data_IF_254441420613
#
_entry.id   IF_254441420613
#
_cell.length_a   1.000
_cell.length_b   1.000
_cell.length_c   1.000
_cell.angle_alpha   90.00
_cell.angle_beta   90.00
_cell.angle_gamma   90.00
#
_symmetry.space_group_name_H-M   'P 1'
#
loop_
_entity.id
_entity.type
_entity.pdbx_description
1 polymer ?
#
# COMPACT_ATOMS: atom_id res chain seq x y z
N UNK A 1 -19.12 20.56 15.07
CA UNK A 1 -18.89 20.47 13.93
C UNK A 1 -17.95 21.08 13.21
N UNK A 2 -16.79 20.71 12.81
CA UNK A 2 -15.70 21.45 11.68
C UNK A 2 -16.13 22.05 10.78
N UNK A 3 -16.08 23.81 10.60
CA UNK A 3 -16.14 24.47 9.80
C UNK A 3 -15.35 23.89 8.42
N UNK A 4 -16.20 23.65 7.12
CA UNK A 4 -15.34 23.59 6.11
C UNK A 4 -14.93 24.42 5.24
N UNK A 5 -13.83 25.05 5.34
CA UNK A 5 -12.33 25.65 4.71
C UNK A 5 -12.43 25.28 3.50
N UNK A 6 -12.08 26.17 2.61
CA UNK A 6 -11.43 26.20 0.84
C UNK A 6 -10.47 25.27 1.04
N UNK A 7 -10.65 24.18 0.26
CA UNK A 7 -9.57 23.04 0.36
C UNK A 7 -8.65 23.12 -1.09
N UNK A 8 -8.78 24.92 -1.88
CA UNK A 8 -8.24 24.66 -2.77
C UNK A 8 -6.36 24.68 -2.54
N UNK A 9 -5.57 23.67 -2.44
CA UNK A 9 -4.28 23.54 -2.34
C UNK A 9 -3.51 24.21 -3.17
N UNK A 10 -3.25 25.46 -3.12
CA UNK A 10 -2.26 26.32 -3.90
C UNK A 10 -0.89 26.19 -4.25
N UNK A 11 -0.57 26.24 -5.43
CA UNK A 11 0.72 25.51 -5.82
C UNK A 11 1.73 26.71 -4.97
N UNK A 12 2.65 26.37 -5.12
CA UNK A 12 3.82 26.85 -4.70
C UNK A 12 4.01 27.83 -5.39
N UNK A 13 4.39 29.82 -5.17
CA UNK A 13 4.51 30.28 -5.82
C UNK A 13 6.04 30.27 -6.09
N UNK A 14 5.91 30.61 -7.42
CA UNK A 14 7.29 30.26 -8.65
C UNK A 14 7.51 32.39 -8.95
N UNK A 15 9.32 32.36 -8.44
CA UNK A 15 10.08 33.75 -8.46
C UNK A 15 10.07 33.81 -9.70
N UNK A 16 10.36 33.12 -10.53
CA UNK A 16 10.91 32.45 -12.45
C UNK A 16 9.98 31.75 -13.27
N UNK A 17 10.48 32.47 -14.66
CA UNK A 17 9.36 31.14 -15.49
C UNK A 17 10.44 29.75 -15.65
N UNK A 18 11.39 30.23 -15.12
CA UNK A 18 12.97 28.50 -15.32
C UNK A 18 11.72 27.63 -13.93
N UNK A 19 10.87 27.93 -12.96
CA UNK A 19 10.73 27.21 -11.94
C UNK A 19 9.50 26.94 -11.81
N UNK A 20 9.45 25.64 -11.71
CA UNK A 20 8.02 24.66 -11.74
C UNK A 20 7.39 24.95 -10.50
N UNK A 21 5.93 24.82 -10.27
CA UNK A 21 5.36 25.36 -9.15
C UNK A 21 4.99 24.15 -8.63
N UNK A 22 5.25 23.91 -7.35
CA UNK A 22 5.19 22.57 -6.94
C UNK A 22 6.83 21.78 -7.43
N UNK A 23 7.66 22.23 -7.90
CA UNK A 23 8.87 21.29 -8.03
C UNK A 23 8.87 20.56 -9.15
N UNK A 24 10.34 20.79 -10.23
CA UNK A 24 10.34 20.06 -11.28
C UNK A 24 9.88 18.47 -10.63
N UNK A 25 9.76 17.41 -11.57
CA UNK A 25 9.42 15.78 -11.53
C UNK A 25 10.38 15.24 -12.78
N UNK A 26 10.92 14.59 -12.33
CA UNK A 26 11.28 13.58 -13.71
C UNK A 26 10.90 13.07 -14.47
N UNK A 27 11.27 12.67 -15.41
CA UNK A 27 10.15 11.56 -16.62
C UNK A 27 9.91 10.53 -16.28
N UNK A 28 9.18 9.41 -16.85
CA UNK A 28 8.80 8.18 -16.55
C UNK A 28 10.33 7.97 -17.37
N UNK A 29 10.32 6.46 -16.51
CA UNK A 29 10.17 5.43 -15.40
C UNK A 29 11.06 6.50 -14.37
N UNK A 30 12.21 7.09 -14.19
CA UNK A 30 12.96 7.86 -12.99
C UNK A 30 12.61 8.55 -12.39
N UNK A 31 11.25 8.99 -12.24
CA UNK A 31 10.40 9.40 -11.08
C UNK A 31 9.92 8.83 -9.75
N UNK A 32 9.90 7.56 -10.72
CA UNK A 32 9.74 6.46 -9.35
C UNK A 32 10.58 6.54 -8.13
N UNK A 33 11.81 6.77 -8.34
CA UNK A 33 12.89 6.45 -7.79
C UNK A 33 13.61 7.90 -6.99
N UNK A 34 13.12 9.02 -8.06
CA UNK A 34 13.00 10.51 -7.24
C UNK A 34 13.01 10.87 -6.28
N UNK A 35 13.25 11.32 -5.25
CA UNK A 35 12.93 12.00 -4.18
C UNK A 35 12.14 12.99 -4.61
N UNK A 36 10.05 12.51 -4.43
CA UNK A 36 9.31 13.67 -4.85
C UNK A 36 9.81 15.06 -4.05
N UNK A 37 8.97 15.69 -5.05
CA UNK A 37 9.58 17.63 -4.02
C UNK A 37 8.63 17.79 -3.03
N UNK A 38 7.82 17.54 -2.67
CA UNK A 38 6.85 17.34 -0.97
C UNK A 38 7.41 16.75 -0.45
N UNK A 39 8.20 15.46 -0.45
CA UNK A 39 9.16 15.26 0.46
C UNK A 39 10.81 16.11 0.38
N UNK A 40 11.28 16.80 -0.15
CA UNK A 40 12.50 17.73 -0.17
C UNK A 40 12.42 18.62 0.44
N UNK A 41 11.10 19.55 0.64
CA UNK A 41 10.56 20.82 1.19
C UNK A 41 9.97 20.46 2.58
N UNK A 42 9.65 18.83 3.28
CA UNK A 42 9.43 18.99 4.34
C UNK A 42 8.14 19.80 4.18
N UNK A 43 6.96 18.88 3.27
CA UNK A 43 5.75 19.58 2.98
C UNK A 43 4.95 18.41 4.27
N UNK A 44 5.22 16.97 3.89
CA UNK A 44 5.05 15.80 4.29
C UNK A 44 5.42 15.68 6.17
N UNK A 45 4.66 15.98 7.13
CA UNK A 45 5.03 15.61 8.25
C UNK A 45 5.43 14.41 8.62
N UNK A 46 6.36 14.05 9.06
CA UNK A 46 7.38 12.60 9.53
C UNK A 46 8.19 12.13 7.91
N UNK A 47 7.97 12.58 6.99
CA UNK A 47 8.85 11.96 5.91
C UNK A 47 9.83 12.89 5.36
N UNK A 48 10.91 11.91 5.70
CA UNK A 48 12.06 12.85 4.95
C UNK A 48 12.50 12.08 3.50
N UNK A 49 13.45 12.84 2.89
CA UNK A 49 14.30 12.13 1.78
C UNK A 49 15.22 11.02 2.08
N UNK A 50 15.29 10.79 3.35
CA UNK A 50 16.08 9.71 3.90
C UNK A 50 15.37 8.40 4.28
N UNK A 51 14.32 8.81 4.66
CA UNK A 51 12.79 7.83 4.99
C UNK A 51 12.56 6.99 3.61
N UNK A 52 12.35 8.49 2.53
CA UNK A 52 11.79 7.94 0.98
C UNK A 52 12.67 6.96 0.43
N UNK A 53 14.19 6.92 0.62
CA UNK A 53 15.39 6.02 0.33
C UNK A 53 15.31 4.79 0.99
N UNK A 54 15.05 4.73 2.04
CA UNK A 54 14.78 3.39 2.73
C UNK A 54 13.77 2.82 2.44
N UNK A 55 11.99 3.37 1.87
CA UNK A 55 11.56 2.67 1.63
C UNK A 55 11.28 1.89 0.36
N UNK A 56 12.29 3.02 -0.71
CA UNK A 56 12.58 2.00 -1.75
C UNK A 56 13.61 0.86 -1.60
N UNK A 57 14.57 1.17 -0.65
CA UNK A 57 15.78 -0.14 -0.26
C UNK A 57 14.62 -1.62 0.41
N UNK A 58 14.01 -1.06 0.71
CA UNK A 58 12.54 -2.02 1.69
C UNK A 58 12.07 -2.69 0.98
N UNK A 59 11.16 -2.33 0.09
CA UNK A 59 9.86 -2.71 -0.77
C UNK A 59 10.98 -3.77 -1.87
N UNK A 60 12.47 -3.19 -2.77
CA UNK A 60 12.83 -3.81 -3.49
C UNK A 60 13.10 -5.28 -2.66
N UNK A 61 13.77 -5.06 -1.09
CA UNK A 61 14.05 -6.67 -0.21
C UNK A 61 12.78 -7.56 -0.21
N UNK A 62 11.51 -7.23 0.38
CA UNK A 62 10.53 -7.77 0.51
C UNK A 62 9.65 -8.04 -0.54
N UNK A 63 9.61 -7.36 -1.97
CA UNK A 63 9.31 -7.82 -2.62
C UNK A 63 10.00 -9.00 -3.58
N UNK A 64 11.07 -9.37 -3.32
CA UNK A 64 12.07 -10.14 -4.10
C UNK A 64 11.76 -11.68 -3.04
N UNK A 65 11.99 -11.24 -1.37
CA UNK A 65 11.10 -11.94 -0.38
C UNK A 65 9.95 -12.82 -0.80
N UNK A 66 9.37 -12.18 -1.16
CA UNK A 66 7.63 -12.55 -1.38
C UNK A 66 7.34 -13.44 -2.38
N UNK A 67 8.35 -13.00 -3.61
CA UNK A 67 8.06 -13.94 -4.70
C UNK A 67 8.84 -15.24 -4.25
N UNK A 68 9.89 -15.66 -3.51
CA UNK A 68 10.54 -16.53 -2.84
C UNK A 68 9.69 -17.57 -2.30
N UNK A 69 8.56 -16.56 -1.65
CA UNK A 69 7.50 -17.69 -0.72
C UNK A 69 6.47 -18.10 -1.74
N UNK A 70 5.86 -17.31 -2.53
CA UNK A 70 4.66 -17.30 -3.36
C UNK A 70 5.40 -17.17 -4.88
N UNK A 71 6.14 -18.62 -5.68
CA UNK A 71 6.60 -18.15 -6.87
C UNK A 71 5.27 -17.98 -7.83
N UNK A 72 4.19 -17.72 -7.30
CA UNK A 72 3.21 -17.17 -8.51
C UNK A 72 3.11 -15.84 -8.53
N UNK A 73 3.32 -15.25 -7.49
CA UNK A 73 4.07 -13.50 -7.66
C UNK A 73 4.42 -13.22 -9.12
N UNK A 74 5.83 -14.36 -9.19
CA UNK A 74 6.29 -14.15 -10.57
C UNK A 74 6.04 -14.85 -11.43
N UNK A 75 4.77 -14.93 -11.90
CA UNK A 75 4.31 -15.72 -13.07
C UNK A 75 3.57 -14.79 -13.91
N UNK A 76 4.00 -14.96 -15.10
CA UNK A 76 3.50 -13.58 -15.81
C UNK A 76 2.02 -13.73 -16.18
N UNK A 77 1.34 -12.51 -16.08
CA UNK A 77 -0.50 -12.61 -16.17
C UNK A 77 -1.33 -13.54 -15.25
N UNK A 78 -0.36 -14.04 -14.17
CA UNK A 78 -1.52 -14.62 -13.00
C UNK A 78 -1.83 -13.19 -12.39
N UNK A 79 -1.24 -12.13 -12.23
CA UNK A 79 -2.28 -10.59 -11.40
C UNK A 79 -2.08 -10.15 -12.30
N UNK A 80 -2.81 -9.56 -12.44
CA UNK A 80 -3.20 -7.62 -13.01
C UNK A 80 -3.44 -6.46 -12.26
N UNK A 81 -4.59 -6.60 -11.55
CA UNK A 81 -4.98 -5.87 -11.04
C UNK A 81 -4.99 -5.75 -9.14
N UNK A 82 -4.25 -5.26 -8.78
CA UNK A 82 -3.20 -5.49 -7.12
C UNK A 82 -4.06 -4.11 -6.24
N UNK A 83 -4.30 -4.11 -5.26
CA UNK A 83 -4.36 -3.33 -4.24
C UNK A 83 -3.59 -3.69 -2.78
N UNK A 84 -2.96 -2.02 -3.01
CA UNK A 84 -2.17 -2.06 -1.46
C UNK A 84 -2.71 -1.03 -0.73
N UNK A 85 -3.69 -1.84 0.44
CA UNK A 85 -4.29 -1.55 1.25
C UNK A 85 -3.74 -0.03 2.06
N UNK A 86 -2.55 0.01 2.49
CA UNK A 86 -1.71 0.76 3.21
C UNK A 86 -0.30 1.00 2.08
N UNK A 87 -0.65 1.86 0.94
CA UNK A 87 0.61 2.31 0.59
C UNK A 87 2.01 2.91 1.07
N UNK A 88 1.61 3.89 1.89
CA UNK A 88 2.50 5.13 2.34
C UNK A 88 3.22 5.67 1.22
N UNK A 89 4.22 5.20 0.82
CA UNK A 89 5.13 6.09 -0.44
C UNK A 89 4.78 5.19 -1.72
N UNK A 90 3.83 4.61 -1.53
CA UNK A 90 3.71 3.45 -3.08
C UNK A 90 5.20 2.74 -3.16
N UNK A 91 5.87 2.39 -2.35
CA UNK A 91 6.76 1.94 -2.75
C UNK A 91 6.67 0.56 -2.76
N UNK A 92 5.82 -0.39 -2.83
CA UNK A 92 5.57 -1.39 -3.09
C UNK A 92 5.22 -1.72 -4.89
N UNK A 93 4.12 -0.86 -5.17
CA UNK A 93 3.53 -0.27 -6.48
C UNK A 93 5.02 -0.33 -7.51
N UNK A 94 5.72 0.97 -6.86
CA UNK A 94 7.10 1.11 -7.67
C UNK A 94 7.94 0.09 -8.04
N UNK A 95 8.11 -1.12 -6.58
CA UNK A 95 8.86 -2.24 -7.28
C UNK A 95 7.98 -3.87 -7.71
N UNK A 96 6.92 -3.33 -8.69
CA UNK A 96 6.36 -3.84 -9.18
C UNK A 96 5.93 -3.38 -10.85
N UNK A 97 6.72 -2.30 -11.07
CA UNK A 97 6.60 -1.58 -12.23
C UNK A 97 6.49 -1.81 -13.74
N UNK A 98 7.91 -2.58 -13.60
CA UNK A 98 8.46 -3.83 -14.49
C UNK A 98 6.97 -5.00 -14.81
N UNK A 99 6.42 -5.50 -13.81
CA UNK A 99 5.49 -6.55 -14.27
C UNK A 99 3.97 -5.56 -14.96
N UNK A 100 3.55 -6.57 -16.19
CA UNK A 100 2.37 -6.54 -16.58
C UNK A 100 1.01 -6.18 -16.06
N UNK A 101 0.85 -5.38 -14.99
CA UNK A 101 0.15 -5.18 -14.06
C UNK A 101 -0.10 -3.35 -12.96
N UNK A 102 -1.15 -3.15 -12.45
CA UNK A 102 -1.14 -2.21 -12.16
C UNK A 102 -1.80 -2.48 -10.67
N UNK A 103 -1.47 -1.22 -9.58
CA UNK A 103 -1.75 -1.20 -8.12
C UNK A 103 -2.33 0.02 -7.78
N UNK A 104 -3.68 0.08 -7.15
CA UNK A 104 -4.15 0.29 -6.36
C UNK A 104 -3.56 1.31 -5.54
N UNK A 105 -3.07 2.62 -5.14
CA UNK A 105 -2.48 2.73 -4.17
C UNK A 105 -3.48 3.39 -2.64
N UNK A 106 -3.34 2.77 -1.87
CA UNK A 106 -4.77 3.39 -0.59
C UNK A 106 -3.60 4.09 0.35
N UNK A 107 -3.79 5.29 1.09
CA UNK A 107 -3.38 5.72 1.38
C UNK A 107 -4.45 6.19 3.08
N UNK A 108 -4.59 4.95 3.93
CA UNK A 108 -5.54 5.48 4.96
C UNK A 108 -6.20 6.46 5.49
N UNK A 109 -7.36 6.38 5.64
CA UNK A 109 -7.57 8.07 6.56
C UNK A 109 -6.77 8.06 7.87
N UNK A 110 -6.69 6.71 8.48
CA UNK A 110 -5.95 6.67 9.89
C UNK A 110 -4.61 6.58 9.77
N UNK A 111 -4.10 7.15 8.77
CA UNK A 111 -2.64 7.25 8.31
C UNK A 111 -2.07 8.44 9.15
N UNK A 112 -1.10 8.58 9.80
CA UNK A 112 -0.38 9.49 10.26
C UNK A 112 -0.33 10.82 9.44
N UNK A 113 0.71 10.44 8.41
CA UNK A 113 1.35 11.19 7.03
C UNK A 113 0.56 11.07 5.44
N UNK A 114 0.11 11.77 4.98
CA UNK A 114 -0.87 12.32 4.12
C UNK A 114 0.18 12.18 2.90
N UNK A 115 0.44 10.84 1.96
CA UNK A 115 1.50 10.71 1.28
C UNK A 115 1.01 10.32 -0.34
N UNK A 116 -0.36 10.94 -0.49
CA UNK A 116 -1.05 10.61 -1.73
C UNK A 116 -0.51 11.54 -2.36
N UNK A 117 0.05 12.62 -2.19
CA UNK A 117 0.44 14.22 -3.10
C UNK A 117 2.02 13.13 -3.85
N UNK A 118 2.99 12.63 -2.88
CA UNK A 118 3.82 11.90 -2.84
C UNK A 118 3.91 10.53 -4.11
N UNK A 119 2.77 9.95 -3.98
CA UNK A 119 2.58 8.95 -5.03
C UNK A 119 2.21 9.32 -6.19
N UNK A 120 1.72 10.58 -6.51
CA UNK A 120 1.08 11.19 -7.35
C UNK A 120 2.39 11.45 -8.23
N UNK A 121 3.69 12.55 -7.43
CA UNK A 121 4.49 12.59 -8.07
C UNK A 121 5.64 11.80 -8.12
N UNK A 122 5.10 10.38 -8.19
CA UNK A 122 6.11 9.02 -8.57
C UNK A 122 5.39 8.81 -9.76
N UNK A 123 4.20 9.42 -10.19
CA UNK A 123 3.67 8.71 -11.21
C UNK A 123 2.71 7.49 -10.90
N UNK A 124 2.33 7.15 -9.80
CA UNK A 124 1.58 6.23 -9.55
C UNK A 124 -0.10 6.44 -9.18
N UNK A 125 -1.15 5.92 -9.22
CA UNK A 125 -2.43 6.10 -9.05
C UNK A 125 -2.84 5.70 -7.44
N UNK A 126 -3.68 6.61 -7.14
CA UNK A 126 -4.17 6.34 -5.16
C UNK A 126 -5.20 6.69 -5.42
N UNK A 127 -5.77 6.72 -3.84
CA UNK A 127 -6.74 7.34 -3.09
C UNK A 127 -6.91 7.54 -2.31
N UNK A 128 -7.27 7.93 -0.80
CA UNK A 128 -7.86 7.47 0.67
C UNK A 128 -8.63 6.62 0.71
N UNK A 129 -8.73 6.01 1.72
CA UNK A 129 -9.96 5.25 1.91
C UNK A 129 -9.98 5.08 3.38
N UNK A 130 -11.06 4.58 4.00
CA UNK A 130 -11.20 4.31 5.48
C UNK A 130 -11.43 2.57 5.13
N UNK A 131 -11.18 1.60 6.04
CA UNK A 131 -11.18 0.50 6.36
C UNK A 131 -12.21 0.02 6.65
N UNK A 132 -12.84 1.26 7.78
CA UNK A 132 -13.72 0.87 8.05
C UNK A 132 -15.04 1.12 7.85
N UNK A 133 -15.06 1.11 6.26
CA UNK A 133 -16.21 1.97 5.42
C UNK A 133 -15.59 1.15 4.10
N UNK A 134 -16.95 0.34 3.65
CA UNK A 134 -16.98 0.15 2.73
C UNK A 134 -16.44 1.00 0.81
N UNK A 135 -15.18 0.11 0.46
CA UNK A 135 -14.66 0.94 -0.90
C UNK A 135 -15.51 0.63 -2.15
N UNK A 136 -15.51 1.61 -2.58
CA UNK A 136 -16.53 2.28 -3.67
C UNK A 136 -15.95 1.67 -4.92
N UNK A 137 -15.92 0.24 -4.70
CA UNK A 137 -15.45 -0.37 -5.66
C UNK A 137 -16.36 -1.53 -6.39
N UNK A 138 -16.51 -2.36 -7.53
CA UNK A 138 -17.08 -3.80 -7.63
C UNK A 138 -17.06 -4.24 -6.76
N UNK A 139 -17.73 -5.71 -6.20
CA UNK A 139 -16.81 -6.84 -5.87
C UNK A 139 -16.15 -7.75 -6.86
N UNK A 140 -15.36 -8.24 -6.28
CA UNK A 140 -14.56 -9.33 -7.07
C UNK A 140 -14.03 -8.37 -8.23
N UNK A 141 -12.90 -7.49 -7.73
CA UNK A 141 -11.98 -6.31 -8.96
C UNK A 141 -10.80 -6.32 -8.68
N UNK A 142 -10.12 -6.99 -7.94
CA UNK A 142 -8.75 -7.32 -7.63
C UNK A 142 -8.25 -8.76 -7.77
N UNK A 143 -7.40 -8.57 -8.35
CA UNK A 143 -6.40 -10.70 -8.26
C UNK A 143 -5.81 -10.59 -6.93
N UNK A 144 -5.55 -9.68 -6.72
CA UNK A 144 -4.13 -9.71 -5.33
C UNK A 144 -4.63 -8.50 -4.42
N UNK A 145 -4.35 -8.75 -3.05
CA UNK A 145 -4.74 -7.78 -2.14
C UNK A 145 -3.48 -7.99 -1.29
N UNK A 146 -2.81 -6.84 -1.33
CA UNK A 146 -1.31 -6.59 -0.11
C UNK A 146 -2.09 -5.37 0.94
N UNK A 147 -1.54 -6.03 2.22
CA UNK A 147 -2.14 -5.39 3.56
C UNK A 147 -0.57 -5.36 4.26
N UNK A 148 -0.05 -4.46 4.61
CA UNK A 148 1.15 -3.65 5.32
C UNK A 148 0.71 -3.05 6.57
N UNK A 149 0.82 -3.70 7.92
CA UNK A 149 0.07 -2.98 9.16
C UNK A 149 -1.04 -2.51 9.50
N UNK A 150 -1.79 -3.34 8.12
CA UNK A 150 -3.15 -2.26 8.14
C UNK A 150 -4.11 -2.73 9.38
N UNK A 151 -4.09 -3.84 10.21
CA UNK A 151 -4.82 -4.34 11.17
C UNK A 151 -4.32 -4.01 12.47
N UNK A 152 -3.20 -3.23 12.67
CA UNK A 152 -2.34 -2.92 13.71
C UNK A 152 -3.01 -1.04 13.58
N UNK A 153 -3.03 -0.83 12.37
CA UNK A 153 -3.58 0.45 12.24
C UNK A 153 -4.78 1.03 12.44
N UNK A 154 -5.61 -0.49 12.68
CA UNK A 154 -7.41 -0.27 12.49
C UNK A 154 -7.57 -0.65 13.99
N UNK A 155 -6.48 -1.11 14.75
CA UNK A 155 -6.70 -2.13 15.95
C UNK A 155 -8.04 -1.22 16.77
N UNK A 156 -8.42 -0.39 17.38
CA UNK A 156 -9.01 0.38 18.00
C UNK A 156 -9.81 1.32 17.57
N UNK A 157 -10.21 0.99 16.16
CA UNK A 157 -10.89 2.05 14.88
C UNK A 157 -12.18 1.06 14.93
N UNK A 158 -11.89 -0.07 13.88
CA UNK A 158 -13.23 -0.65 13.82
C UNK A 158 -12.74 -2.33 13.84
N UNK A 159 -13.64 -3.34 13.62
CA UNK A 159 -13.53 -4.48 13.81
C UNK A 159 -12.93 -5.20 12.70
N UNK A 160 -11.57 -6.20 13.21
CA UNK A 160 -10.73 -7.01 12.28
C UNK A 160 -11.61 -7.55 10.87
N UNK A 161 -12.97 -8.11 11.81
CA UNK A 161 -13.94 -8.92 10.37
C UNK A 161 -14.62 -7.88 9.49
N UNK A 162 -14.83 -6.69 9.69
CA UNK A 162 -15.35 -5.96 8.81
C UNK A 162 -14.62 -5.63 7.63
N UNK A 163 -13.14 -5.33 8.07
CA UNK A 163 -11.95 -5.20 7.14
C UNK A 163 -12.20 -6.68 6.44
N UNK A 164 -11.83 -7.64 6.67
CA UNK A 164 -11.67 -9.72 6.10
C UNK A 164 -12.68 -9.25 5.54
N UNK A 165 -13.86 -9.05 5.70
CA UNK A 165 -15.57 -9.10 4.83
C UNK A 165 -15.42 -7.89 3.42
N UNK A 166 -14.46 -6.92 3.63
CA UNK A 166 -14.63 -5.89 2.44
C UNK A 166 -13.13 -6.34 1.16
N UNK A 167 -12.49 -6.98 1.87
CA UNK A 167 -11.37 -7.70 1.51
C UNK A 167 -11.97 -8.77 0.62
N UNK A 168 -12.53 -9.86 1.43
CA UNK A 168 -13.91 -11.10 0.82
C UNK A 168 -14.82 -10.52 -0.58
N UNK A 169 -15.26 -9.37 -0.34
CA UNK A 169 -16.05 -8.77 -0.89
C UNK A 169 -15.31 -8.25 -2.60
N UNK A 170 -14.37 -7.54 -1.99
CA UNK A 170 -13.45 -6.97 -3.60
C UNK A 170 -12.72 -7.80 -4.42
N UNK A 171 -12.01 -9.06 -3.42
CA UNK A 171 -11.04 -10.08 -3.76
C UNK A 171 -12.11 -10.95 -5.22
N UNK A 172 -11.23 -11.15 -6.22
CA UNK A 172 -11.74 -12.21 -7.19
C UNK A 172 -11.59 -13.35 -6.83
N UNK A 173 -12.42 -14.86 -7.12
CA UNK A 173 -12.39 -15.80 -6.77
C UNK A 173 -10.97 -16.21 -7.36
N UNK A 174 -10.54 -17.25 -6.54
CA UNK A 174 -8.64 -17.95 -6.95
C UNK A 174 -7.91 -16.49 -6.91
N UNK A 175 -8.46 -15.25 -5.73
CA UNK A 175 -7.73 -14.24 -5.60
C UNK A 175 -6.63 -14.33 -4.58
N UNK A 176 -5.59 -13.83 -4.54
CA UNK A 176 -4.58 -14.26 -3.56
C UNK A 176 -4.31 -13.02 -2.30
N UNK A 177 -4.14 -13.16 -1.31
CA UNK A 177 -3.85 -11.66 -0.32
C UNK A 177 -2.45 -12.21 0.36
N UNK A 178 -1.95 -11.06 0.66
CA UNK A 178 -1.24 -10.78 1.58
C UNK A 178 -1.19 -10.30 2.64
N UNK A 179 -0.85 -10.62 4.31
CA UNK A 179 -0.93 -9.65 4.56
C UNK A 179 0.45 -9.71 5.58
N UNK A 180 0.84 -8.73 6.04
CA UNK A 180 2.21 -8.29 6.87
C UNK A 180 1.90 -7.62 8.13
N UNK A 181 1.58 -8.32 9.53
CA UNK A 181 0.91 -7.71 10.49
C UNK A 181 2.00 -8.23 12.07
N UNK A 182 1.67 -7.86 13.08
CA UNK A 182 1.97 -8.41 14.41
C UNK A 182 1.41 -10.11 14.02
N UNK A 183 2.18 -11.07 14.59
CA UNK A 183 1.66 -12.37 15.21
C UNK A 183 0.75 -13.09 15.47
N UNK A 184 0.34 -12.20 16.73
CA UNK A 184 -0.81 -12.26 17.64
C UNK A 184 -1.98 -12.19 16.94
N UNK A 185 -2.13 -10.94 15.59
CA UNK A 185 -3.00 -10.27 14.84
C UNK A 185 -3.09 -11.68 13.85
N UNK A 186 -2.04 -11.80 12.88
CA UNK A 186 -2.25 -12.97 12.21
C UNK A 186 -2.88 -14.12 12.42
N UNK A 187 -2.86 -14.44 13.51
CA UNK A 187 -3.82 -15.48 14.18
C UNK A 187 -4.89 -15.68 14.19
N UNK A 188 -5.45 -14.53 14.61
CA UNK A 188 -6.68 -14.42 14.45
C UNK A 188 -7.25 -13.85 13.14
N UNK A 189 -6.90 -13.52 12.26
CA UNK A 189 -7.02 -13.04 10.91
C UNK A 189 -7.37 -14.61 10.35
N UNK A 190 -5.98 -15.51 10.82
CA UNK A 190 -6.18 -16.92 10.49
C UNK A 190 -7.22 -17.55 10.37
N UNK A 191 -8.01 -17.37 11.58
CA UNK A 191 -8.66 -18.18 12.13
C UNK A 191 -10.35 -17.44 11.57
N UNK A 192 -10.63 -16.24 11.07
CA UNK A 192 -11.58 -15.61 9.88
C UNK A 192 -11.31 -15.92 9.02
N UNK A 193 -10.08 -15.92 8.01
CA UNK A 193 -9.94 -16.25 6.82
C UNK A 193 -10.24 -17.87 6.23
N UNK A 194 -9.92 -18.78 7.65
CA UNK A 194 -10.90 -20.06 7.43
C UNK A 194 -12.58 -20.27 7.87
N UNK A 195 -12.65 -19.29 8.67
CA UNK A 195 -14.75 -19.19 8.26
C UNK A 195 -15.06 -18.42 7.05
N UNK A 196 -14.35 -17.61 6.51
CA UNK A 196 -14.58 -17.29 4.99
C UNK A 196 -14.16 -18.45 3.77
N UNK A 197 -13.84 -19.90 4.27
CA UNK A 197 -13.33 -20.29 3.59
C UNK A 197 -11.92 -20.38 2.60
N UNK A 198 -11.23 -19.39 3.55
CA UNK A 198 -9.98 -19.21 2.48
C UNK A 198 -8.28 -20.12 3.20
N UNK A 199 -7.88 -20.68 2.27
CA UNK A 199 -6.73 -21.49 2.64
C UNK A 199 -5.67 -20.36 3.05
N UNK A 200 -4.93 -20.75 4.12
CA UNK A 200 -4.16 -19.45 4.33
C UNK A 200 -3.06 -20.25 5.04
N UNK A 201 -1.85 -19.41 4.92
CA UNK A 201 -0.28 -19.78 5.16
C UNK A 201 0.67 -18.70 6.25
N UNK A 202 0.60 -18.77 7.61
CA UNK A 202 1.29 -17.74 7.92
C UNK A 202 3.31 -18.54 7.77
N UNK A 203 4.04 -17.42 7.16
CA UNK A 203 5.13 -17.85 6.69
C UNK A 203 6.12 -16.41 7.45
N UNK A 204 7.31 -16.95 8.11
CA UNK A 204 8.55 -15.66 8.40
C UNK A 204 8.71 -14.67 8.27
N UNK A 205 9.56 -13.64 8.68
CA UNK A 205 9.57 -12.31 8.08
C UNK A 205 10.60 -12.40 7.16
N UNK A 206 11.05 -11.94 6.11
CA UNK A 206 12.43 -11.75 5.27
C UNK A 206 13.75 -12.27 6.28
N UNK A 207 13.96 -11.02 7.51
CA UNK A 207 14.71 -11.15 8.21
C UNK A 207 14.96 -11.91 9.49
N UNK A 208 14.32 -13.09 9.59
CA UNK A 208 13.89 -14.73 9.92
C UNK A 208 12.88 -14.74 10.80
N UNK A 209 12.91 -16.23 11.91
CA UNK A 209 11.89 -16.90 12.57
C UNK A 209 11.47 -16.05 13.62
N UNK A 210 12.45 -14.71 14.25
CA UNK A 210 12.17 -14.55 15.62
C UNK A 210 11.41 -12.99 15.50
N UNK A 211 11.83 -12.45 14.68
CA UNK A 211 10.80 -11.20 14.15
C UNK A 211 8.97 -11.88 14.16
N UNK A 212 8.68 -10.66 15.09
CA UNK A 212 7.22 -10.40 15.51
C UNK A 212 6.68 -10.85 14.40
N UNK A 213 6.46 -9.76 13.76
CA UNK A 213 6.23 -9.24 11.90
C UNK A 213 6.09 -10.04 11.29
N UNK A 214 4.99 -11.41 10.75
CA UNK A 214 5.30 -12.09 9.98
C UNK A 214 4.53 -11.88 8.63
N UNK A 215 4.33 -12.57 7.68
CA UNK A 215 3.22 -13.17 6.82
C UNK A 215 2.36 -13.53 6.90
N UNK A 216 1.04 -13.26 6.47
CA UNK A 216 -0.08 -14.28 6.12
C UNK A 216 -0.27 -14.38 4.38
N UNK A 217 0.02 -15.54 4.10
CA UNK A 217 -0.58 -15.61 2.44
C UNK A 217 -1.57 -16.17 2.79
N UNK A 218 -2.63 -15.86 1.77
CA UNK A 218 -3.98 -16.36 1.95
C UNK A 218 -4.17 -16.91 0.04
N UNK A 219 -5.03 -17.61 -0.08
CA UNK A 219 -5.84 -17.55 -1.19
C UNK A 219 -7.84 -18.11 -1.24
N UNK A 220 -8.08 -17.12 -2.15
CA UNK A 220 -9.68 -17.30 -1.75
C UNK A 220 -10.35 -18.53 -2.32
#
# INVERSE_FOLDING_TARGET
>A
YTDIETCLTRLPEVSSDEEVAGGAIANWPRRLDMVPPRVSSGSIDGVTPEIFQEDIILWKKRISYYTTVNSQLGQPGRYRNLLDMNAFLGGFAASLVDDPLWVMNIVPVEAKADTLGAIYERGLIGTYQSWCEAMSTYPRTYDLIHADSVFTLYKDRCEMEDIMLEMDRILRPEGSVIIRDDVDLLVKIKRIAEGLNWESQIVDHEDGPLEREKLLFAVK
#
